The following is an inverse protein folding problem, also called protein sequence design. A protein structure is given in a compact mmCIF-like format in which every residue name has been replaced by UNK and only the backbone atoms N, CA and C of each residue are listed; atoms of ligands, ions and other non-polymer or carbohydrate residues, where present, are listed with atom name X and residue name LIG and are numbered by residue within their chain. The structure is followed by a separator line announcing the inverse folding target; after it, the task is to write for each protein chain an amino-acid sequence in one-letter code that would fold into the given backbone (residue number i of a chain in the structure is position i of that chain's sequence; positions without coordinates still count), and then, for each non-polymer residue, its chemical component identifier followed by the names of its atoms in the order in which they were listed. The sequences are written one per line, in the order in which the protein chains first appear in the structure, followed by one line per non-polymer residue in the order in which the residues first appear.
data_IF_459717248173
#
_entry.id   IF_459717248173
#
_cell.length_a   1.000
_cell.length_b   1.000
_cell.length_c   1.000
_cell.angle_alpha   90.00
_cell.angle_beta   90.00
_cell.angle_gamma   90.00
#
_symmetry.space_group_name_H-M   'P 1'
#
loop_
_entity.id
_entity.type
_entity.pdbx_description
1 polymer ?
#
# COMPACT_ATOMS: atom_id res chain seq x y z
N UNK A 1 -25.54 9.29 38.83
CA UNK A 1 -24.65 8.58 38.45
C UNK A 1 -23.67 9.25 37.48
N UNK A 2 -22.77 9.93 37.58
CA UNK A 2 -21.53 10.43 36.57
C UNK A 2 -21.39 8.93 35.68
N UNK A 3 -21.41 8.95 34.18
CA UNK A 3 -20.80 7.75 33.73
C UNK A 3 -19.57 7.94 34.02
N UNK A 4 -18.53 6.85 33.92
CA UNK A 4 -17.21 6.85 34.50
C UNK A 4 -16.91 7.42 33.13
N UNK A 5 -15.80 8.51 33.28
CA UNK A 5 -15.10 9.36 31.48
C UNK A 5 -13.83 8.00 31.22
N UNK A 6 -14.35 7.64 29.92
CA UNK A 6 -13.30 6.35 29.56
C UNK A 6 -12.50 6.91 28.94
N UNK A 7 -11.14 6.07 28.80
CA UNK A 7 -9.49 6.29 28.19
C UNK A 7 -9.47 7.30 26.86
N UNK A 8 -10.59 6.81 26.50
CA UNK A 8 -10.80 7.53 25.37
C UNK A 8 -11.39 9.25 25.04
N UNK A 9 -12.45 9.12 25.97
CA UNK A 9 -12.47 10.58 26.08
C UNK A 9 -12.13 11.29 26.93
N UNK A 10 -11.09 10.94 27.91
CA UNK A 10 -10.20 11.70 28.57
C UNK A 10 -9.58 12.49 27.77
N UNK A 11 -8.41 11.22 26.86
CA UNK A 11 -7.40 12.20 26.05
C UNK A 11 -7.80 12.83 24.88
N UNK A 12 -9.31 12.75 24.64
CA UNK A 12 -10.02 13.58 23.63
C UNK A 12 -10.33 14.88 24.31
N UNK A 13 -10.21 15.00 25.31
CA UNK A 13 -10.27 16.10 26.42
C UNK A 13 -9.35 16.81 26.30
N UNK A 14 -8.56 16.46 26.37
CA UNK A 14 -6.92 16.80 26.90
C UNK A 14 -6.00 16.76 27.97
N UNK A 15 -6.77 15.87 28.59
CA UNK A 15 -6.30 14.98 30.16
C UNK A 15 -4.36 14.58 29.62
N UNK A 16 -3.95 15.59 30.02
CA UNK A 16 -2.45 15.49 30.08
C UNK A 16 -1.79 14.27 30.86
N UNK A 17 -2.03 14.24 31.72
CA UNK A 17 -1.14 13.40 32.63
C UNK A 17 -1.33 11.61 32.57
N UNK A 18 -3.07 11.60 31.80
CA UNK A 18 -3.01 10.37 31.07
C UNK A 18 -2.25 10.40 29.75
N UNK A 19 -2.38 11.65 29.02
CA UNK A 19 -1.33 11.32 27.45
C UNK A 19 -0.16 11.30 28.26
N UNK A 20 0.46 11.34 28.89
CA UNK A 20 1.85 11.18 29.50
C UNK A 20 2.17 9.76 29.96
N UNK A 21 1.40 8.38 30.53
CA UNK A 21 1.18 7.82 30.89
C UNK A 21 0.86 6.59 29.40
N UNK A 22 0.12 6.98 28.39
CA UNK A 22 -0.45 6.07 27.56
C UNK A 22 0.41 6.39 26.37
N UNK A 23 1.29 7.46 26.48
CA UNK A 23 2.55 7.94 25.58
C UNK A 23 4.05 7.25 25.73
N UNK A 24 3.83 6.48 26.95
CA UNK A 24 5.09 5.48 27.00
C UNK A 24 4.82 3.65 26.43
N UNK A 25 3.44 3.93 25.73
CA UNK A 25 3.06 2.39 25.60
C UNK A 25 2.91 2.16 24.04
N UNK A 26 2.34 1.56 23.71
CA UNK A 26 2.19 1.22 21.99
C UNK A 26 0.66 1.55 21.94
N UNK A 27 0.39 2.08 20.75
CA UNK A 27 -0.84 2.77 20.56
C UNK A 27 -1.15 1.61 19.43
N UNK A 28 -1.66 0.69 19.83
CA UNK A 28 -2.52 -0.60 19.00
C UNK A 28 -3.47 -0.25 18.09
N UNK A 29 -3.72 -0.39 16.77
CA UNK A 29 -4.22 0.18 15.70
C UNK A 29 -5.60 -1.19 16.02
N UNK A 30 -6.78 -0.73 15.54
CA UNK A 30 -7.68 -1.62 15.78
C UNK A 30 -7.91 -2.40 14.25
N UNK A 31 -7.93 -3.56 13.58
CA UNK A 31 -7.70 -4.44 12.38
C UNK A 31 -9.20 -3.84 11.85
N UNK A 32 -9.70 -2.50 11.71
CA UNK A 32 -11.15 -2.13 11.48
C UNK A 32 -10.57 -1.28 10.01
N UNK A 33 -9.93 -1.10 9.23
CA UNK A 33 -9.71 -0.52 8.41
C UNK A 33 -9.31 -1.10 7.18
N UNK A 34 -10.39 -2.03 6.52
CA UNK A 34 -10.63 -2.35 5.41
C UNK A 34 -11.15 -1.73 4.19
N UNK A 35 -10.69 -1.74 3.07
CA UNK A 35 -11.06 -1.35 1.73
C UNK A 35 -11.04 -2.39 0.68
N UNK A 36 -12.86 -2.63 0.73
CA UNK A 36 -12.62 -3.39 -0.93
C UNK A 36 -12.21 -2.66 -2.00
N UNK A 37 -11.47 -3.15 -3.00
CA UNK A 37 -10.93 -3.17 -4.34
C UNK A 37 -11.26 -3.88 -5.25
N UNK A 38 -11.32 -3.30 -6.38
CA UNK A 38 -11.92 -4.26 -7.58
C UNK A 38 -10.86 -5.52 -8.28
N UNK A 39 -9.43 -5.04 -7.48
CA UNK A 39 -7.90 -6.02 -7.24
C UNK A 39 -7.98 -6.68 -7.16
N UNK A 40 -8.83 -6.20 -5.58
CA UNK A 40 -8.26 -6.78 -4.19
C UNK A 40 -8.29 -8.25 -4.49
N UNK A 41 -7.59 -9.25 -3.00
CA UNK A 41 -7.59 -10.48 -2.78
C UNK A 41 -8.80 -11.21 -2.04
N UNK A 42 -8.42 -12.68 -1.51
CA UNK A 42 -8.73 -13.25 -0.11
C UNK A 42 -7.93 -13.33 0.69
N UNK A 43 -6.81 -12.83 1.11
CA UNK A 43 -5.66 -12.82 1.69
C UNK A 43 -5.68 -12.57 3.08
N UNK A 44 -6.01 -11.29 3.05
CA UNK A 44 -5.71 -10.28 4.09
C UNK A 44 -6.82 -10.95 5.20
N UNK A 45 -8.11 -11.18 5.02
CA UNK A 45 -8.75 -12.07 5.29
C UNK A 45 -7.95 -12.87 6.83
N UNK A 46 -7.70 -13.75 6.29
CA UNK A 46 -6.53 -14.79 6.89
C UNK A 46 -5.38 -14.68 7.35
N UNK A 47 -5.02 -13.86 7.31
CA UNK A 47 -4.05 -12.41 7.33
C UNK A 47 -4.05 -12.25 8.68
N UNK A 48 -5.03 -11.36 8.95
CA UNK A 48 -5.88 -10.89 10.04
C UNK A 48 -6.71 -11.10 10.89
N UNK A 49 -6.84 -12.52 10.54
CA UNK A 49 -8.28 -13.46 11.90
C UNK A 49 -8.94 -12.30 12.09
N UNK A 50 -9.11 -11.61 10.54
CA UNK A 50 -10.94 -11.16 11.09
C UNK A 50 -12.14 -11.66 11.98
N UNK A 51 -12.01 -11.53 12.76
CA UNK A 51 -13.64 -11.50 13.27
C UNK A 51 -14.38 -10.20 13.30
N UNK A 52 -15.98 -10.73 13.26
CA UNK A 52 -16.63 -9.48 12.60
C UNK A 52 -16.88 -8.42 14.12
N UNK A 53 -15.95 -7.03 13.72
CA UNK A 53 -16.16 -6.27 14.83
C UNK A 53 -17.45 -5.51 14.98
N UNK A 54 -18.34 -4.84 15.65
CA UNK A 54 -19.42 -4.28 15.95
C UNK A 54 -19.35 -2.91 15.23
N UNK A 55 -18.14 -2.13 14.61
CA UNK A 55 -17.76 -1.36 13.93
C UNK A 55 -17.30 -1.18 12.67
N UNK A 56 -17.25 -2.06 11.92
CA UNK A 56 -16.42 -2.81 10.44
C UNK A 56 -18.04 -2.32 9.91
N UNK A 57 -17.81 -1.85 8.61
CA UNK A 57 -18.71 -1.46 7.70
C UNK A 57 -18.82 -3.04 7.05
N UNK A 58 -20.43 -3.30 6.37
CA UNK A 58 -20.66 -4.46 6.34
C UNK A 58 -19.84 -4.58 4.96
N UNK A 59 -19.11 -5.50 4.94
CA UNK A 59 -17.93 -5.94 3.68
C UNK A 59 -19.01 -6.81 2.45
N UNK A 60 -18.71 -6.50 1.18
CA UNK A 60 -20.06 -6.51 0.11
C UNK A 60 -19.59 -8.49 0.15
N UNK A 61 -18.47 -8.71 0.21
CA UNK A 61 -18.03 -10.15 -0.18
C UNK A 61 -17.01 -10.03 -1.10
N UNK A 62 -16.53 -9.12 -1.66
CA UNK A 62 -15.37 -8.21 -2.83
C UNK A 62 -14.14 -8.51 -1.66
N UNK A 63 -13.66 -8.38 -2.54
CA UNK A 63 -11.81 -8.95 -2.41
C UNK A 63 -11.72 -7.53 -1.56
N UNK A 64 -10.54 -8.22 -0.29
CA UNK A 64 -10.55 -6.62 0.08
C UNK A 64 -8.64 -6.41 -0.40
N UNK A 65 -8.67 -5.30 -0.91
CA UNK A 65 -7.71 -4.69 -1.44
C UNK A 65 -6.54 -4.08 -0.72
N UNK A 66 -7.17 -3.60 0.31
CA UNK A 66 -6.05 -2.70 1.13
C UNK A 66 -6.57 -2.89 2.96
N UNK A 67 -5.61 -2.83 3.09
CA UNK A 67 -5.98 -2.63 5.24
C UNK A 67 -4.73 -1.26 5.63
N UNK A 68 -5.40 -0.19 5.99
CA UNK A 68 -4.91 0.86 6.70
C UNK A 68 -4.34 0.44 7.86
N UNK A 69 -3.29 0.54 8.07
CA UNK A 69 -2.06 0.15 9.10
C UNK A 69 -2.05 1.23 9.90
N UNK A 70 -1.64 2.00 10.00
CA UNK A 70 -1.64 3.48 10.48
C UNK A 70 -2.18 4.80 9.56
N UNK A 71 -3.01 5.43 9.78
CA UNK A 71 -3.80 6.16 9.07
C UNK A 71 -3.93 7.45 9.97
N UNK A 72 -3.18 8.62 9.72
CA UNK A 72 -3.38 9.71 10.74
C UNK A 72 -2.58 10.73 9.99
N UNK A 73 -2.98 10.93 8.61
CA UNK A 73 -2.93 12.28 8.14
C UNK A 73 -3.96 12.63 7.07
N UNK A 74 -4.38 13.99 7.90
CA UNK A 74 -6.02 14.42 7.57
C UNK A 74 -5.57 15.20 6.23
N UNK A 75 -4.49 16.04 5.59
CA UNK A 75 -4.24 16.38 4.21
C UNK A 75 -4.13 15.41 3.27
N UNK A 76 -4.19 13.82 3.10
CA UNK A 76 -4.36 13.61 2.13
C UNK A 76 -5.86 12.53 2.34
N UNK A 77 -6.02 12.40 1.55
CA UNK A 77 -8.06 12.44 1.00
C UNK A 77 -7.98 10.77 1.82
N UNK A 78 -7.37 9.89 0.66
CA UNK A 78 -7.21 8.39 1.19
C UNK A 78 -7.00 8.30 2.82
N UNK A 79 -6.22 8.59 3.37
CA UNK A 79 -5.57 8.82 4.80
C UNK A 79 -7.14 9.63 5.92
N UNK A 80 -7.45 10.67 5.13
CA UNK A 80 -8.72 10.95 5.53
C UNK A 80 -10.04 10.49 5.70
N UNK A 81 -10.61 9.76 4.39
CA UNK A 81 -11.52 8.75 4.46
C UNK A 81 -11.85 7.43 5.26
N UNK A 82 -9.76 7.17 5.50
CA UNK A 82 -9.57 5.74 6.32
C UNK A 82 -9.10 5.99 7.57
N UNK A 83 -9.17 6.39 8.45
CA UNK A 83 -8.56 7.32 9.61
C UNK A 83 -8.13 5.55 10.44
N UNK A 84 -7.17 5.64 11.19
CA UNK A 84 -6.60 4.45 11.86
C UNK A 84 -7.29 4.75 13.28
N UNK A 85 -8.12 3.75 14.05
CA UNK A 85 -8.75 3.81 15.28
C UNK A 85 -7.37 3.24 16.52
N UNK A 86 -7.04 3.45 17.98
CA UNK A 86 -6.71 2.94 18.94
C UNK A 86 -7.37 2.23 19.57
N UNK A 87 -7.48 1.35 20.35
CA UNK A 87 -8.17 0.49 21.09
C UNK A 87 -7.56 0.46 22.38
N UNK A 88 -8.18 1.23 23.80
CA UNK A 88 -7.87 1.44 24.93
C UNK A 88 -8.53 -0.45 25.78
N UNK A 89 -7.57 -0.40 26.87
CA UNK A 89 -7.60 -1.29 28.21
C UNK A 89 -9.07 -1.34 28.67
N UNK A 90 -10.22 -0.08 28.99
CA UNK A 90 -11.73 -0.34 28.98
C UNK A 90 -12.45 -0.42 28.14
N UNK A 91 -11.89 -0.51 26.82
CA UNK A 91 -12.10 -0.53 25.66
C UNK A 91 -12.79 0.40 24.92
N UNK A 92 -12.59 1.31 25.19
CA UNK A 92 -13.31 2.46 24.54
C UNK A 92 -11.78 2.77 22.98
N UNK A 93 -12.36 3.25 22.06
CA UNK A 93 -11.67 3.75 21.22
C UNK A 93 -11.42 5.22 20.46
N UNK A 94 -10.65 5.67 19.96
CA UNK A 94 -10.75 7.28 19.54
C UNK A 94 -9.71 6.72 18.42
N UNK A 95 -10.16 7.84 17.13
CA UNK A 95 -9.78 8.12 16.08
C UNK A 95 -8.18 8.36 16.07
N UNK A 96 -7.20 7.84 15.23
CA UNK A 96 -5.78 7.62 16.11
C UNK A 96 -5.38 9.93 15.34
N UNK A 97 -6.10 10.30 14.31
CA UNK A 97 -5.98 11.47 13.70
C UNK A 97 -6.07 12.78 15.06
N UNK A 98 -7.50 12.46 15.61
CA UNK A 98 -8.22 13.08 16.93
C UNK A 98 -7.09 13.29 17.85
N UNK A 99 -6.63 12.03 18.21
CA UNK A 99 -5.35 11.87 19.50
C UNK A 99 -4.56 12.90 19.23
N UNK A 100 -3.82 12.39 17.76
CA UNK A 100 -2.58 13.58 17.40
C UNK A 100 -2.57 14.86 17.63
N UNK A 101 -4.05 15.26 16.97
CA UNK A 101 -4.14 16.61 17.63
C UNK A 101 -4.43 17.47 18.65
N UNK A 102 -4.69 16.51 19.58
CA UNK A 102 -4.35 16.63 21.02
C UNK A 102 -3.04 16.84 21.54
N UNK A 103 -2.01 15.55 21.25
CA UNK A 103 -0.90 14.99 21.85
C UNK A 103 0.42 14.85 21.25
N UNK A 104 -0.07 15.43 19.83
CA UNK A 104 1.18 15.32 18.87
C UNK A 104 2.88 15.54 19.47
N UNK A 105 3.31 16.95 19.70
CA UNK A 105 4.49 17.39 20.61
C UNK A 105 4.76 15.69 21.64
N UNK A 106 3.89 15.14 23.06
CA UNK A 106 3.94 14.30 23.74
C UNK A 106 4.61 12.85 22.79
N UNK A 107 4.07 12.81 21.69
CA UNK A 107 3.84 11.42 21.23
C UNK A 107 4.49 11.11 20.13
N UNK A 108 4.93 12.28 19.11
CA UNK A 108 5.32 12.11 17.59
C UNK A 108 6.93 12.95 18.13
N UNK A 109 7.01 13.56 19.15
CA UNK A 109 7.85 14.31 19.22
C UNK A 109 7.81 15.99 19.05
N UNK A 110 8.73 16.79 19.70
CA UNK A 110 8.03 18.57 18.72
C UNK A 110 8.53 18.66 17.49
N UNK A 111 9.92 18.19 16.72
CA UNK A 111 10.48 18.42 15.56
C UNK A 111 9.43 17.73 14.63
N UNK A 112 8.93 16.35 15.03
CA UNK A 112 8.04 15.89 13.77
C UNK A 112 6.80 16.39 14.05
N UNK A 113 6.06 17.04 15.50
CA UNK A 113 4.78 17.02 15.24
C UNK A 113 4.86 19.01 14.86
N UNK A 114 5.67 19.21 14.93
CA UNK A 114 5.58 21.07 14.20
C UNK A 114 5.84 20.60 12.76
N UNK A 115 6.78 19.98 12.40
CA UNK A 115 6.83 19.78 10.42
C UNK A 115 5.57 19.68 9.85
N UNK A 116 4.95 18.44 10.74
CA UNK A 116 3.91 17.70 9.87
C UNK A 116 2.52 18.12 10.37
N UNK A 117 2.57 19.52 10.93
CA UNK A 117 1.41 20.02 11.67
C UNK A 117 0.47 18.64 12.58
N UNK A 118 0.98 17.90 13.47
CA UNK A 118 1.10 17.12 14.36
C UNK A 118 0.30 16.37 13.94
N UNK A 119 0.86 15.74 12.20
CA UNK A 119 0.02 14.22 12.13
C UNK A 119 1.18 13.45 12.02
N UNK A 120 0.97 11.95 12.28
CA UNK A 120 2.40 10.94 11.71
C UNK A 120 2.63 10.90 9.65
N UNK A 121 3.57 10.99 9.51
CA UNK A 121 3.50 11.33 7.96
C UNK A 121 3.94 10.63 6.96
N UNK A 122 3.91 8.65 7.94
CA UNK A 122 3.59 7.61 7.17
C UNK A 122 2.29 6.95 6.79
N UNK A 123 2.11 6.33 5.80
CA UNK A 123 0.72 5.93 5.47
C UNK A 123 0.96 4.04 5.44
N UNK A 124 1.74 3.22 6.43
CA UNK A 124 1.72 1.46 5.67
C UNK A 124 0.35 1.38 5.73
N UNK A 125 0.19 0.42 4.75
CA UNK A 125 -0.86 -0.54 4.79
C UNK A 125 -0.66 -1.61 3.78
N UNK A 126 -1.64 -3.14 4.51
CA UNK A 126 -1.66 -4.18 3.99
C UNK A 126 -2.01 -4.05 2.28
N UNK A 127 -1.55 -4.35 1.64
CA UNK A 127 -2.32 -4.78 0.26
C UNK A 127 -2.07 -6.06 -0.19
N UNK A 128 -3.47 -6.62 -0.30
CA UNK A 128 -3.66 -8.16 -0.91
C UNK A 128 -4.06 -7.68 -2.24
N UNK A 129 -3.22 -8.38 -3.21
CA UNK A 129 -3.09 -7.98 -4.89
C UNK A 129 -3.51 -9.25 -5.50
N UNK A 130 -4.88 -9.57 -6.15
CA UNK A 130 -5.25 -10.45 -7.14
C UNK A 130 -4.85 -10.04 -8.53
N UNK A 131 -5.25 -8.51 -8.81
CA UNK A 131 -5.34 -8.34 -9.87
C UNK A 131 -4.01 -6.45 -10.31
N UNK A 132 -4.18 -6.65 -11.24
CA UNK A 132 -3.37 -5.17 -11.46
C UNK A 132 -4.24 -4.07 -10.99
N UNK A 133 -3.45 -2.80 -10.38
CA UNK A 133 -3.33 -1.98 -10.10
C UNK A 133 -3.18 -1.14 -11.35
N UNK A 134 -4.05 0.10 -11.23
CA UNK A 134 -3.83 1.27 -12.29
C UNK A 134 -2.32 1.25 -12.59
N UNK A 135 -1.75 1.41 -13.85
CA UNK A 135 -0.69 2.15 -14.04
C UNK A 135 -0.42 3.46 -13.62
N UNK A 136 0.72 4.22 -12.99
CA UNK A 136 0.25 5.52 -12.29
C UNK A 136 1.46 5.65 -11.78
N UNK A 137 1.91 6.51 -11.06
CA UNK A 137 3.59 6.89 -10.46
C UNK A 137 2.84 8.40 -9.42
N UNK A 138 3.73 8.62 -8.39
CA UNK A 138 3.91 9.47 -7.39
C UNK A 138 4.43 10.91 -7.93
N UNK A 139 4.33 12.07 -7.06
CA UNK A 139 4.91 13.60 -7.70
C UNK A 139 6.12 13.06 -6.58
N UNK A 140 7.09 14.40 -6.92
CA UNK A 140 8.97 14.35 -6.39
C UNK A 140 8.31 14.44 -5.02
N UNK A 141 9.46 13.86 -4.62
CA UNK A 141 9.55 13.10 -2.69
C UNK A 141 8.59 12.67 -1.90
N UNK A 142 7.70 11.60 -3.19
CA UNK A 142 6.50 10.89 -2.82
C UNK A 142 7.44 9.27 -3.41
N UNK A 143 7.99 8.56 -2.81
CA UNK A 143 8.42 6.86 -2.32
C UNK A 143 7.75 6.18 -1.93
N UNK A 144 7.55 4.90 -2.27
CA UNK A 144 7.52 3.79 -1.64
C UNK A 144 8.26 2.49 -1.36
N UNK A 145 7.73 2.07 -0.30
CA UNK A 145 8.22 0.49 -0.54
C UNK A 145 7.62 -0.17 -0.24
N UNK A 146 7.82 -1.75 -0.62
CA UNK A 146 6.82 -3.23 -0.34
C UNK A 146 7.61 -4.12 -0.18
N UNK A 147 7.20 -4.31 1.49
CA UNK A 147 7.91 -6.02 2.31
C UNK A 147 6.44 -6.82 1.65
N UNK A 148 7.20 -8.08 0.92
CA UNK A 148 6.06 -8.87 0.54
C UNK A 148 5.89 -10.47 2.06
N UNK A 149 4.99 -9.99 2.07
CA UNK A 149 4.67 -11.24 3.33
C UNK A 149 4.04 -12.43 2.98
N UNK A 150 3.91 -12.56 2.08
CA UNK A 150 3.12 -13.81 1.14
C UNK A 150 2.58 -13.75 -0.62
N UNK A 151 3.00 -14.41 -1.37
CA UNK A 151 2.51 -14.75 -2.54
C UNK A 151 2.03 -16.31 -3.08
N UNK A 152 1.85 -15.96 -4.17
CA UNK A 152 1.18 -17.10 -5.07
C UNK A 152 3.29 -17.31 -5.66
N UNK A 153 3.64 -18.95 -6.45
CA UNK A 153 4.32 -19.13 -6.93
C UNK A 153 4.33 -18.36 -8.02
N UNK A 154 5.16 -17.80 -8.77
CA UNK A 154 4.95 -16.85 -10.07
C UNK A 154 3.97 -15.48 -10.14
N UNK A 155 3.86 -15.17 -8.99
CA UNK A 155 3.47 -13.64 -8.84
C UNK A 155 4.63 -12.37 -8.90
N UNK A 156 4.19 -11.96 -9.55
CA UNK A 156 4.82 -10.76 -9.97
C UNK A 156 4.35 -9.16 -9.37
N UNK A 157 5.27 -8.13 -9.37
CA UNK A 157 4.56 -6.85 -9.16
C UNK A 157 5.48 -6.09 -10.54
N UNK A 158 4.70 -5.02 -10.92
CA UNK A 158 5.07 -4.63 -12.50
C UNK A 158 5.75 -3.27 -11.51
N UNK A 159 6.60 -2.45 -11.60
CA UNK A 159 7.86 -1.06 -11.25
C UNK A 159 8.74 -1.01 -11.87
N UNK A 160 8.74 0.08 -12.53
CA UNK A 160 9.52 0.92 -13.28
C UNK A 160 9.92 0.11 -14.76
N UNK A 161 9.92 0.81 -16.00
CA UNK A 161 10.60 0.20 -17.42
C UNK A 161 11.37 -0.17 -17.53
N UNK A 162 11.13 -1.23 -18.60
CA UNK A 162 12.80 -1.76 -18.55
C UNK A 162 13.24 -1.02 -19.97
N UNK A 163 12.87 -0.17 -20.23
CA UNK A 163 13.45 0.59 -21.59
C UNK A 163 13.14 1.96 -21.49
N UNK A 164 13.65 2.55 -22.34
CA UNK A 164 13.23 4.07 -22.22
C UNK A 164 11.97 4.28 -23.25
N UNK A 165 10.88 5.21 -22.61
CA UNK A 165 9.82 5.13 -23.22
C UNK A 165 9.51 6.48 -23.97
N UNK A 166 9.42 6.55 -25.09
CA UNK A 166 8.65 8.28 -25.78
C UNK A 166 7.40 8.77 -24.87
N UNK A 167 7.64 9.90 -24.32
CA UNK A 167 5.98 10.39 -23.78
C UNK A 167 5.62 10.56 -24.59
N UNK A 168 5.66 11.11 -25.76
CA UNK A 168 4.46 11.16 -27.11
C UNK A 168 3.71 9.82 -27.16
N UNK A 169 4.24 8.90 -27.69
CA UNK A 169 3.92 7.31 -27.87
C UNK A 169 3.21 7.17 -26.66
N UNK A 170 3.33 7.50 -25.82
CA UNK A 170 3.02 6.65 -24.63
C UNK A 170 1.88 7.29 -23.85
N UNK A 171 1.61 8.86 -24.18
CA UNK A 171 0.51 9.84 -24.01
C UNK A 171 -0.68 9.37 -25.37
N UNK A 172 -0.11 9.55 -26.02
CA UNK A 172 -1.01 9.61 -27.50
C UNK A 172 -1.53 7.68 -27.29
N UNK A 173 -0.63 6.68 -26.96
CA UNK A 173 -1.27 5.26 -26.85
C UNK A 173 -2.37 5.30 -25.87
N UNK A 174 -2.02 5.76 -24.62
CA UNK A 174 -3.03 5.26 -23.30
C UNK A 174 -4.54 6.54 -23.57
N UNK A 175 -4.16 7.85 -24.13
CA UNK A 175 -5.45 7.95 -24.67
C UNK A 175 -6.02 7.55 -25.77
N UNK A 176 -5.70 7.50 -26.67
CA UNK A 176 -6.72 6.40 -27.87
C UNK A 176 -6.79 5.08 -27.13
N UNK A 177 -6.40 4.78 -26.12
CA UNK A 177 -7.12 3.20 -25.60
C UNK A 177 -8.43 3.89 -24.47
N UNK A 178 -8.12 4.65 -24.02
CA UNK A 178 -9.24 5.36 -23.12
C UNK A 178 -10.34 5.54 -24.21
N UNK A 179 -10.49 5.70 -25.71
CA UNK A 179 -11.29 6.07 -26.46
C UNK A 179 -11.53 5.06 -27.26
N UNK A 180 -11.11 4.07 -27.27
CA UNK A 180 -11.42 2.86 -27.80
C UNK A 180 -12.23 2.51 -26.81
N UNK A 181 -11.88 1.98 -25.34
CA UNK A 181 -12.59 1.50 -23.92
C UNK A 181 -14.07 2.34 -24.15
N UNK A 182 -14.05 3.58 -24.27
CA UNK A 182 -14.85 4.44 -24.36
C UNK A 182 -16.09 4.02 -25.54
N UNK A 183 -15.58 3.90 -26.90
CA UNK A 183 -16.32 3.12 -27.94
C UNK A 183 -16.95 1.83 -27.62
N UNK A 184 -16.17 0.84 -27.08
CA UNK A 184 -16.54 -0.16 -27.04
C UNK A 184 -17.76 -0.34 -26.02
N UNK A 185 -17.88 0.53 -24.66
CA UNK A 185 -19.02 0.73 -23.87
C UNK A 185 -20.84 1.26 -24.95
N UNK A 186 -20.38 2.23 -26.01
CA UNK A 186 -21.02 2.43 -26.78
C UNK A 186 -22.03 1.83 -27.53
N UNK A 187 -21.01 1.02 -28.02
CA UNK A 187 -21.17 0.16 -28.99
C UNK A 187 -22.32 -1.31 -28.50
N UNK A 188 -22.15 -1.60 -26.57
CA UNK A 188 -22.79 -2.38 -26.05
C UNK A 188 -24.12 -1.73 -25.95
N UNK A 189 -23.86 -0.49 -25.59
CA UNK A 189 -25.07 0.06 -24.99
C UNK A 189 -25.66 -0.32 -23.56
N UNK A 190 -26.57 -0.33 -23.28
CA UNK A 190 -27.60 -1.06 -22.44
C UNK A 190 -27.54 -2.63 -22.56
N UNK A 191 -27.00 -3.12 -23.46
CA UNK A 191 -27.07 -4.72 -23.53
C UNK A 191 -26.72 -5.43 -22.25
N UNK A 192 -25.34 -4.94 -21.88
CA UNK A 192 -25.01 -5.03 -20.72
C UNK A 192 -24.25 -4.35 -19.91
N UNK A 193 -24.00 -4.58 -18.39
CA UNK A 193 -23.61 -3.64 -17.75
C UNK A 193 -22.23 -3.44 -17.63
N UNK A 194 -21.60 -2.42 -17.63
CA UNK A 194 -20.36 -2.44 -17.22
C UNK A 194 -19.05 -3.07 -16.55
N UNK A 195 -19.99 -3.51 -15.60
CA UNK A 195 -19.43 -5.01 -14.57
C UNK A 195 -19.40 -6.36 -15.54
N UNK A 196 -20.10 -6.97 -16.54
CA UNK A 196 -20.72 -7.79 -17.25
C UNK A 196 -19.62 -7.38 -18.20
N UNK A 197 -19.54 -6.33 -19.14
CA UNK A 197 -18.27 -6.40 -19.99
C UNK A 197 -16.90 -6.64 -19.21
N UNK A 198 -16.74 -6.15 -17.95
CA UNK A 198 -15.91 -6.29 -17.23
C UNK A 198 -15.41 -7.87 -16.72
N UNK A 199 -16.29 -8.69 -16.41
CA UNK A 199 -16.08 -9.64 -16.48
C UNK A 199 -16.29 -10.34 -17.21
N UNK A 200 -16.31 -10.47 -18.94
CA UNK A 200 -16.24 -10.65 -19.81
C UNK A 200 -14.71 -10.70 -20.56
N UNK A 201 -14.05 -9.42 -20.68
CA UNK A 201 -13.08 -8.94 -21.21
C UNK A 201 -11.80 -9.62 -20.54
N UNK A 202 -11.64 -8.98 -19.23
CA UNK A 202 -10.39 -9.42 -18.21
C UNK A 202 -9.99 -10.33 -18.35
N UNK A 203 -10.41 -11.74 -18.32
CA UNK A 203 -9.44 -13.16 -18.77
C UNK A 203 -9.59 -13.21 -19.95
N UNK A 204 -10.20 -12.88 -21.05
CA UNK A 204 -9.52 -12.72 -22.21
C UNK A 204 -8.02 -11.75 -22.57
N UNK A 205 -8.04 -10.67 -21.91
CA UNK A 205 -7.04 -9.91 -21.91
C UNK A 205 -6.01 -10.23 -21.14
N UNK A 206 -6.29 -10.69 -20.10
CA UNK A 206 -4.53 -11.38 -19.38
C UNK A 206 -4.41 -12.90 -19.99
N UNK A 207 -5.26 -13.85 -20.87
CA UNK A 207 -4.62 -14.78 -21.91
C UNK A 207 -3.79 -13.69 -23.21
N UNK A 208 -2.17 -14.04 -23.25
CA UNK A 208 -1.98 -13.78 -24.76
C UNK A 208 -2.51 -14.68 -25.67
N UNK A 209 -2.94 -15.74 -25.46
CA UNK A 209 -3.28 -16.81 -27.03
C UNK A 209 -4.58 -16.99 -27.14
N UNK A 210 -5.77 -16.27 -26.35
CA UNK A 210 -7.11 -16.12 -26.37
C UNK A 210 -7.03 -15.37 -27.71
N UNK A 211 -8.54 -15.58 -28.83
CA UNK A 211 -8.53 -14.95 -29.73
C UNK A 211 -10.08 -14.13 -29.26
N UNK A 212 -10.47 -13.06 -30.29
CA UNK A 212 -11.35 -12.29 -30.00
C UNK A 212 -12.60 -13.20 -30.10
N UNK A 213 -12.74 -14.13 -30.74
CA UNK A 213 -13.48 -15.13 -30.82
C UNK A 213 -14.27 -15.18 -29.59
N UNK A 214 -13.64 -15.45 -28.19
CA UNK A 214 -13.79 -15.97 -27.30
C UNK A 214 -14.43 -15.40 -26.50
N UNK A 215 -14.70 -14.30 -26.49
CA UNK A 215 -15.72 -13.34 -25.94
C UNK A 215 -16.29 -12.56 -26.80
N UNK A 216 -16.36 -12.48 -28.00
CA UNK A 216 -16.83 -12.08 -28.82
C UNK A 216 -18.34 -12.41 -29.32
N UNK A 217 -19.04 -13.57 -28.94
CA UNK A 217 -20.39 -13.96 -28.86
C UNK A 217 -20.94 -13.42 -27.97
N UNK A 218 -20.66 -13.04 -26.76
CA UNK A 218 -21.80 -12.53 -25.85
C UNK A 218 -21.32 -11.09 -25.88
N UNK A 219 -20.70 -10.49 -25.81
CA UNK A 219 -20.05 -9.12 -26.03
C UNK A 219 -20.85 -8.72 -27.51
N UNK A 220 -21.20 -9.07 -28.45
CA UNK A 220 -22.14 -8.72 -29.81
C UNK A 220 -22.79 -9.67 -30.11
N UNK A 221 -23.85 -10.64 -29.19
CA UNK A 221 -24.87 -11.01 -29.45
C UNK A 221 -26.02 -10.13 -29.98
N UNK A 222 -26.72 -10.62 -31.01
CA UNK A 222 -27.81 -9.71 -31.70
C UNK A 222 -27.16 -8.21 -32.06
N UNK A 223 -25.99 -8.15 -32.36
CA UNK A 223 -25.34 -6.67 -33.03
C UNK A 223 -25.27 -7.04 -34.83
N UNK A 224 -25.83 -5.69 -35.41
CA UNK A 224 -25.04 -6.24 -37.06
C UNK A 224 -23.63 -6.39 -37.35
N UNK A 225 -23.37 -6.53 -38.66
CA UNK A 225 -22.36 -7.84 -38.90
C UNK A 225 -21.12 -6.53 -38.57
N UNK A 226 -21.76 -5.46 -39.19
CA UNK A 226 -20.48 -4.39 -39.65
C UNK A 226 -19.70 -3.81 -37.95
N UNK A 227 -21.19 -3.78 -36.76
CA UNK A 227 -20.98 -3.05 -35.49
C UNK A 227 -19.73 -4.55 -34.67
N UNK A 228 -20.39 -5.41 -34.91
CA UNK A 228 -19.51 -6.75 -34.36
C UNK A 228 -18.39 -6.69 -34.88
N UNK A 229 -17.76 -6.47 -36.46
CA UNK A 229 -16.61 -6.41 -36.88
C UNK A 229 -15.68 -5.32 -35.86
N UNK A 230 -16.57 -3.93 -36.02
CA UNK A 230 -15.86 -2.87 -35.28
C UNK A 230 -15.34 -3.34 -34.16
N UNK A 231 -16.19 -3.36 -33.05
CA UNK A 231 -16.27 -3.95 -31.65
C UNK A 231 -14.85 -4.67 -31.80
N UNK A 232 -14.85 -6.04 -32.41
CA UNK A 232 -13.78 -7.03 -32.71
C UNK A 232 -12.31 -6.35 -32.86
N UNK A 233 -12.56 -5.33 -33.76
CA UNK A 233 -11.20 -4.63 -34.08
C UNK A 233 -10.71 -3.99 -33.17
N UNK A 234 -11.86 -3.08 -31.76
CA UNK A 234 -11.71 -2.31 -31.12
C UNK A 234 -10.72 -3.31 -30.02
N UNK A 235 -11.52 -4.40 -29.31
CA UNK A 235 -10.87 -5.50 -28.26
C UNK A 235 -9.55 -5.75 -28.81
N UNK A 236 -9.50 -6.19 -30.16
CA UNK A 236 -7.72 -6.64 -30.36
C UNK A 236 -6.61 -5.31 -30.27
N UNK A 237 -7.10 -3.85 -30.57
CA UNK A 237 -6.28 -2.57 -30.33
C UNK A 237 -6.06 -3.08 -29.03
N UNK A 238 -6.73 -3.08 -28.01
CA UNK A 238 -6.94 -2.96 -26.56
C UNK A 238 -6.16 -3.79 -25.91
N UNK A 239 -5.83 -4.80 -26.41
CA UNK A 239 -5.34 -6.22 -26.01
C UNK A 239 -3.73 -6.25 -26.47
N UNK A 240 -3.42 -5.44 -27.29
CA UNK A 240 -2.19 -4.66 -27.99
C UNK A 240 -1.70 -3.98 -27.19
N UNK A 241 -2.56 -2.87 -27.26
CA UNK A 241 -1.84 -1.99 -26.44
C UNK A 241 -1.38 -2.76 -24.62
N UNK A 242 -2.44 -2.88 -23.93
CA UNK A 242 -2.49 -3.76 -22.92
C UNK A 242 -1.00 -4.36 -22.89
N UNK A 243 -0.48 -5.84 -24.01
CA UNK A 243 0.52 -6.17 -23.19
C UNK A 243 1.71 -5.04 -23.79
N UNK A 244 1.65 -4.20 -24.87
CA UNK A 244 2.51 -3.23 -24.85
C UNK A 244 2.87 -2.74 -23.91
N UNK A 245 2.15 -2.24 -23.04
CA UNK A 245 2.45 -1.48 -21.58
C UNK A 245 3.41 -2.81 -20.62
N UNK A 246 2.42 -3.38 -20.50
CA UNK A 246 3.05 -4.34 -19.63
C UNK A 246 4.10 -4.81 -19.61
N UNK A 247 4.28 -5.25 -21.24
CA UNK A 247 5.99 -5.47 -21.38
C UNK A 247 6.62 -4.73 -21.59
N UNK A 248 6.71 -3.14 -21.46
CA UNK A 248 7.45 -2.22 -21.36
C UNK A 248 7.86 -1.89 -19.66
N UNK A 249 7.21 -2.59 -18.85
CA UNK A 249 7.49 -2.77 -17.44
C UNK A 249 8.61 -3.78 -17.11
N UNK A 250 9.13 -3.54 -15.58
CA UNK A 250 9.92 -4.62 -15.45
C UNK A 250 8.92 -5.47 -14.51
N UNK A 251 9.05 -6.73 -14.52
CA UNK A 251 7.95 -7.79 -13.68
C UNK A 251 9.24 -8.10 -12.63
N UNK A 252 9.02 -8.14 -11.79
CA UNK A 252 9.74 -8.54 -10.35
C UNK A 252 8.80 -9.32 -9.48
N UNK A 253 9.54 -10.43 -9.30
CA UNK A 253 9.35 -11.40 -8.45
C UNK A 253 8.76 -11.11 -7.01
N UNK A 254 7.20 -11.54 -6.91
CA UNK A 254 6.83 -11.43 -5.24
C UNK A 254 7.29 -12.12 -4.72
N UNK A 255 8.51 -12.54 -4.05
CA UNK A 255 8.86 -13.82 -3.33
C UNK A 255 9.43 -13.20 -2.02
N UNK A 256 8.11 -13.45 -0.83
CA UNK A 256 8.05 -13.67 0.89
C UNK A 256 9.39 -13.28 0.94
N UNK A 257 9.24 -11.98 1.83
CA UNK A 257 10.92 -11.63 2.59
C UNK A 257 11.59 -10.16 1.76
N UNK A 258 10.83 -10.21 0.35
CA UNK A 258 11.74 -9.70 -0.70
C UNK A 258 11.09 -8.15 -0.28
N UNK A 259 12.17 -6.78 0.08
CA UNK A 259 11.65 -6.09 -0.01
C UNK A 259 12.17 -4.83 -1.43
N UNK A 260 10.98 -4.03 -1.86
CA UNK A 260 11.18 -3.66 -3.10
C UNK A 260 11.05 -1.86 -2.56
N UNK A 261 11.96 -1.28 -2.96
CA UNK A 261 12.31 0.12 -2.62
C UNK A 261 11.47 0.49 -4.02
N UNK A 262 10.60 1.31 -4.41
CA UNK A 262 10.31 2.08 -5.28
C UNK A 262 10.44 3.54 -5.47
N UNK A 263 11.62 3.47 -5.72
CA UNK A 263 12.05 4.93 -5.62
C UNK A 263 12.89 5.37 -6.69
N UNK A 264 13.06 6.06 -7.59
CA UNK A 264 13.79 6.40 -8.89
C UNK A 264 15.36 6.17 -8.12
N UNK A 265 16.11 5.94 -9.08
CA UNK A 265 17.68 5.59 -8.40
C UNK A 265 18.14 6.73 -8.64
N UNK A 266 19.26 6.65 -7.60
CA UNK A 266 19.97 7.90 -7.61
C UNK A 266 20.32 8.61 -8.55
N UNK A 267 21.12 8.01 -9.70
CA UNK A 267 21.17 8.50 -11.20
C UNK A 267 20.40 8.98 -12.25
N UNK A 268 18.49 8.52 -11.64
CA UNK A 268 17.48 9.20 -12.46
C UNK A 268 17.11 10.21 -11.27
N UNK A 269 17.23 10.64 -10.55
CA UNK A 269 16.77 11.83 -9.86
C UNK A 269 18.08 13.13 -9.97
N UNK A 270 19.15 12.79 -10.22
CA UNK A 270 20.10 13.65 -10.45
C UNK A 270 19.99 14.16 -11.67
N UNK A 271 19.89 13.31 -12.68
CA UNK A 271 19.40 13.61 -14.11
C UNK A 271 18.64 14.29 -14.29
N UNK A 272 17.32 14.87 -13.01
CA UNK A 272 15.89 15.31 -13.39
C UNK A 272 16.54 16.27 -12.51
N UNK A 273 17.36 16.59 -11.75
CA UNK A 273 17.55 17.79 -10.81
C UNK A 273 16.36 17.68 -9.80
N UNK A 274 15.99 16.60 -9.49
CA UNK A 274 14.55 16.56 -8.56
C UNK A 274 14.89 15.85 -7.58
N UNK A 275 14.15 15.59 -6.14
CA UNK A 275 13.95 14.95 -5.54
C UNK A 275 13.43 13.29 -6.25
N UNK A 276 13.90 12.20 -5.81
CA UNK A 276 13.03 10.91 -5.81
C UNK A 276 11.97 10.61 -5.64
N UNK A 277 11.02 9.87 -7.06
CA UNK A 277 9.84 9.51 -6.70
C UNK A 277 9.19 8.52 -6.89
N UNK A 278 8.23 7.29 -6.79
CA UNK A 278 7.88 6.41 -6.79
C UNK A 278 8.19 6.22 -8.30
N UNK A 279 8.67 5.22 -8.81
CA UNK A 279 8.92 4.93 -10.51
C UNK A 279 7.73 4.14 -10.86
N UNK A 280 7.28 4.24 -11.93
CA UNK A 280 5.82 4.02 -12.60
C UNK A 280 5.72 2.61 -12.43
N UNK A 281 4.62 2.23 -11.80
CA UNK A 281 3.91 1.02 -10.97
C UNK A 281 2.32 0.39 -11.83
N UNK A 282 2.37 -0.70 -11.29
CA UNK A 282 0.81 -1.40 -11.19
C UNK A 282 0.99 -2.66 -10.84
N UNK A 283 1.01 -2.97 -9.72
CA UNK A 283 0.94 -3.54 -8.90
C UNK A 283 0.16 -4.80 -9.51
N UNK A 284 0.60 -5.95 -8.90
CA UNK A 284 0.14 -7.57 -9.55
C UNK A 284 0.63 -7.62 -11.11
N UNK A 285 0.06 -9.31 -11.82
CA UNK A 285 0.07 -9.63 -12.81
C UNK A 285 -0.96 -10.14 -13.46
N UNK A 286 -1.10 -9.99 -15.12
CA UNK A 286 -2.49 -10.39 -15.56
C UNK A 286 -2.60 -11.67 -15.29
N UNK A 287 -1.94 -12.83 -14.91
CA UNK A 287 -2.36 -14.16 -14.26
C UNK A 287 -3.36 -14.15 -13.47
N UNK A 288 -3.15 -12.97 -12.54
CA UNK A 288 -4.58 -13.35 -10.95
C UNK A 288 -3.84 -14.15 -10.17
N UNK A 289 -2.35 -14.24 -10.03
CA UNK A 289 -1.38 -14.77 -8.85
C UNK A 289 -1.28 -13.71 -8.06
N UNK A 290 -2.01 -13.51 -6.80
CA UNK A 290 -2.01 -12.97 -5.40
C UNK A 290 -0.98 -13.03 -4.48
N UNK A 291 -0.67 -12.12 -4.55
CA UNK A 291 0.24 -11.60 -3.24
C UNK A 291 -0.12 -10.29 -1.90
N UNK A 292 0.56 -10.75 -0.87
CA UNK A 292 0.00 -9.67 0.58
C UNK A 292 1.40 -8.71 0.47
N UNK A 293 1.40 -7.89 0.67
CA UNK A 293 2.93 -6.71 0.69
C UNK A 293 2.31 -5.81 1.81
N UNK A 294 2.95 -5.24 2.43
CA UNK A 294 3.06 -4.04 3.17
C UNK A 294 3.92 -2.94 2.63
N UNK A 295 2.98 -2.35 2.42
CA UNK A 295 3.35 -0.87 1.62
C UNK A 295 3.53 0.06 2.96
N UNK A 296 4.62 0.63 2.31
CA UNK A 296 4.93 2.51 3.10
C UNK A 296 5.31 3.06 2.41
N UNK A 297 5.05 3.99 2.29
CA UNK A 297 4.47 5.35 1.72
C UNK A 297 4.20 6.94 2.71
N UNK A 298 5.09 7.98 2.07
CA UNK A 298 4.08 8.98 2.74
C UNK A 298 3.21 9.19 2.18
N UNK A 299 1.95 9.77 2.64
CA UNK A 299 0.76 10.20 2.22
C UNK A 299 0.83 11.29 0.90
N UNK A 300 -0.09 10.99 -0.26
CA UNK A 300 0.16 12.46 -1.23
C UNK A 300 -0.35 11.16 -2.30
N UNK A 301 -0.77 12.15 -3.45
CA UNK A 301 -1.73 12.40 -4.22
C UNK A 301 -1.00 11.00 -5.24
N UNK A 302 -1.75 10.17 -5.74
CA UNK A 302 -1.79 9.41 -7.09
C UNK A 302 -2.32 9.62 -8.51
N UNK A 303 -1.35 9.34 -9.37
CA UNK A 303 -1.37 9.93 -10.58
C UNK A 303 -1.78 8.85 -11.53
N UNK A 304 -2.47 8.28 -11.95
CA UNK A 304 -3.06 7.27 -13.08
C UNK A 304 -2.75 7.86 -14.42
N UNK A 305 -2.08 7.03 -14.90
CA UNK A 305 -1.91 7.54 -16.54
C UNK A 305 -2.77 6.24 -17.18
N UNK A 306 -3.28 4.84 -16.22
CA UNK A 306 -4.29 3.68 -17.14
C UNK A 306 -4.86 3.08 -16.09
N UNK A 307 -5.62 2.65 -16.65
CA UNK A 307 -6.71 1.66 -15.96
C UNK A 307 -6.53 0.59 -16.11
N UNK A 308 -5.66 -0.22 -17.15
CA UNK A 308 -5.41 -1.34 -17.40
C UNK A 308 -6.75 -2.12 -18.38
N UNK A 309 -7.30 -1.62 -19.07
CA UNK A 309 -8.48 -1.60 -19.93
C UNK A 309 -9.72 -2.12 -19.02
N UNK A 310 -9.95 -1.59 -17.82
CA UNK A 310 -10.89 -1.68 -17.09
C UNK A 310 -12.43 -0.62 -17.08
N UNK A 311 -13.55 -1.92 -16.89
CA UNK A 311 -14.80 -1.19 -16.94
C UNK A 311 -15.66 -0.87 -15.49
N UNK A 312 -16.83 -0.23 -15.21
CA UNK A 312 -16.62 1.22 -15.93
C UNK A 312 -15.18 2.07 -15.82
N UNK A 313 -15.24 3.05 -17.04
CA UNK A 313 -13.94 3.65 -17.20
C UNK A 313 -13.87 5.02 -15.66
N UNK A 314 -12.85 4.72 -14.96
CA UNK A 314 -12.82 5.96 -14.17
C UNK A 314 -12.14 7.25 -14.54
N UNK A 315 -12.13 8.39 -14.44
CA UNK A 315 -11.99 9.18 -14.80
C UNK A 315 -10.26 9.93 -14.10
N UNK A 316 -9.43 9.47 -15.43
CA UNK A 316 -8.21 9.51 -15.56
C UNK A 316 -8.13 11.28 -15.89
N UNK A 317 -6.59 11.52 -15.53
CA UNK A 317 -5.72 12.86 -16.31
C UNK A 317 -4.51 12.03 -16.64
N UNK A 318 -4.69 11.93 -18.59
CA UNK A 318 -3.29 11.18 -18.67
C UNK A 318 -2.09 11.57 -18.85
N UNK A 319 -2.45 13.37 -18.82
CA UNK A 319 -1.44 14.37 -19.37
C UNK A 319 -0.54 14.46 -17.95
N UNK A 320 -1.80 14.88 -16.86
CA UNK A 320 -1.03 14.88 -15.42
C UNK A 320 -0.29 14.06 -15.12
N UNK A 321 -0.75 12.74 -15.37
CA UNK A 321 0.26 11.61 -15.18
C UNK A 321 1.41 11.57 -15.67
N UNK A 322 1.58 12.13 -16.82
CA UNK A 322 3.01 11.98 -17.57
C UNK A 322 3.95 12.94 -17.02
N UNK A 323 3.70 13.68 -16.30
CA UNK A 323 4.36 14.85 -15.50
C UNK A 323 4.81 14.43 -14.70
N UNK A 324 4.50 13.46 -14.23
CA UNK A 324 5.12 13.03 -12.35
C UNK A 324 6.07 11.33 -12.75
N UNK A 325 5.91 10.92 -14.23
CA UNK A 325 6.39 9.39 -14.45
C UNK A 325 8.06 9.59 -14.87
N UNK A 326 8.32 9.11 -14.46
CA UNK A 326 10.02 8.31 -14.96
C UNK A 326 9.65 7.89 -16.17
N UNK A 327 10.61 7.90 -17.18
CA UNK A 327 10.28 7.12 -18.73
C UNK A 327 11.12 6.53 -19.12
N UNK A 328 12.36 6.79 -18.22
CA UNK A 328 13.71 6.24 -18.13
C UNK A 328 14.13 4.62 -17.95
N UNK A 329 14.46 3.95 -18.11
CA UNK A 329 14.96 2.40 -17.87
C UNK A 329 15.31 2.47 -16.85
N UNK A 330 14.97 1.54 -15.59
CA UNK A 330 15.53 1.56 -14.76
C UNK A 330 15.59 -0.53 -14.64
N UNK A 331 16.53 -0.58 -14.13
CA UNK A 331 17.10 -2.51 -13.96
C UNK A 331 16.26 -2.76 -12.41
N UNK A 332 15.82 -3.84 -12.53
CA UNK A 332 15.18 -4.28 -11.64
C UNK A 332 16.09 -4.62 -10.50
N UNK A 333 17.15 -4.76 -10.14
CA UNK A 333 18.40 -4.98 -9.15
C UNK A 333 18.21 -3.55 -9.00
N UNK A 334 18.02 -2.67 -9.17
CA UNK A 334 18.10 -1.42 -7.98
C UNK A 334 16.88 -0.99 -7.39
N UNK A 335 15.94 -1.65 -7.70
CA UNK A 335 14.61 -1.41 -7.20
C UNK A 335 14.65 -2.66 -5.74
N UNK A 336 14.76 -3.71 -5.80
CA UNK A 336 15.52 -4.90 -4.80
C UNK A 336 16.15 -4.32 -3.70
N UNK A 337 15.87 -4.22 -2.80
CA UNK A 337 16.68 -4.10 -1.58
C UNK A 337 17.11 -5.31 -0.82
N UNK A 338 18.49 -5.39 -0.59
CA UNK A 338 18.65 -6.34 0.63
C UNK A 338 18.51 -6.00 2.62
N UNK A 339 18.59 -6.93 3.16
CA UNK A 339 18.62 -6.64 4.73
C UNK A 339 20.15 -6.95 5.11
N UNK A 340 20.20 -5.81 5.03
CA UNK A 340 21.56 -5.59 6.00
C UNK A 340 21.81 -5.48 7.55
N UNK A 341 22.50 -6.33 8.08
CA UNK A 341 22.49 -6.52 9.08
C UNK A 341 23.04 -5.38 9.98
N UNK A 342 22.23 -4.69 11.32
CA UNK A 342 22.72 -3.27 12.02
C UNK A 342 23.73 -3.57 13.01
N UNK A 343 24.95 -3.53 12.69
CA UNK A 343 25.80 -3.28 13.77
C UNK A 343 25.50 -3.13 14.73
N UNK A 344 26.14 -3.77 16.34
CA UNK A 344 25.78 -4.23 17.14
C UNK A 344 24.48 -5.02 17.92
N UNK A 345 23.22 -4.76 16.35
CA UNK A 345 22.00 -4.95 17.22
C UNK A 345 21.50 -6.24 16.77
N UNK A 346 22.18 -7.54 17.18
CA UNK A 346 21.66 -9.08 16.46
C UNK A 346 20.00 -9.50 16.79
N UNK A 347 19.62 -9.46 14.99
CA UNK A 347 18.37 -9.96 14.72
C UNK A 347 17.91 -8.41 14.25
N UNK A 348 18.14 -7.55 14.20
CA UNK A 348 18.16 -5.79 14.03
C UNK A 348 19.01 -5.96 12.32
N UNK A 349 17.53 -5.48 10.81
CA UNK A 349 18.06 -5.48 10.00
C UNK A 349 17.68 -4.16 9.55
N UNK A 350 18.36 -3.44 8.28
CA UNK A 350 18.04 -2.41 7.77
C UNK A 350 17.62 -2.99 6.15
N UNK A 351 16.51 -2.46 5.28
CA UNK A 351 16.38 -2.90 4.19
C UNK A 351 16.09 -1.53 3.17
N UNK A 352 15.57 -0.27 3.84
CA UNK A 352 15.31 0.87 2.94
C UNK A 352 16.02 2.25 4.16
N UNK A 353 16.68 3.01 3.35
CA UNK A 353 17.11 4.31 3.60
C UNK A 353 16.83 5.16 2.52
N UNK A 354 15.73 6.13 2.70
CA UNK A 354 14.65 7.12 2.14
C UNK A 354 14.81 8.61 2.76
N UNK A 355 15.20 9.16 1.86
CA UNK A 355 14.73 10.75 2.21
C UNK A 355 13.95 10.74 3.41
N UNK A 356 12.63 10.07 3.31
CA UNK A 356 10.90 10.01 3.42
C UNK A 356 10.93 9.04 4.89
N UNK A 357 11.74 8.15 4.85
CA UNK A 357 11.53 7.03 5.94
C UNK A 357 12.32 5.85 5.68
N UNK A 358 12.83 5.33 6.79
CA UNK A 358 13.50 4.02 6.70
C UNK A 358 12.64 3.00 7.31
N UNK A 359 12.91 1.56 6.70
CA UNK A 359 12.66 0.16 7.29
C UNK A 359 13.41 -0.59 7.56
N UNK A 360 13.21 -1.25 9.52
CA UNK A 360 14.10 -2.11 9.75
C UNK A 360 13.02 -2.87 9.98
N UNK A 361 13.92 -4.39 10.04
CA UNK A 361 13.31 -5.95 10.00
C UNK A 361 13.55 -6.25 11.30
N UNK A 362 12.78 -6.79 12.64
CA UNK A 362 13.19 -6.79 14.18
C UNK A 362 12.85 -8.97 13.78
N UNK A 363 13.66 -9.20 14.02
CA UNK A 363 14.06 -11.14 13.52
C UNK A 363 14.30 -11.37 14.62
N UNK A 364 13.52 -11.58 15.93
CA UNK A 364 14.18 -12.44 17.27
C UNK A 364 14.23 -13.63 16.65
N UNK A 365 15.30 -14.39 17.34
CA UNK A 365 15.14 -15.72 17.51
C UNK A 365 14.01 -16.46 18.39
N UNK A 366 13.68 -17.99 18.01
CA UNK A 366 12.85 -18.54 18.80
C UNK A 366 13.32 -18.12 20.46
N UNK A 367 12.17 -17.56 21.50
CA UNK A 367 12.22 -17.02 23.18
C UNK A 367 13.59 -15.83 23.23
N UNK A 368 14.64 -15.95 21.83
CA UNK A 368 15.44 -14.80 21.50
C UNK A 368 14.70 -13.26 21.83
N UNK A 369 15.93 -12.13 21.96
CA UNK A 369 15.65 -10.95 22.45
C UNK A 369 16.27 -10.18 21.51
N UNK A 370 15.90 -8.92 20.88
CA UNK A 370 16.34 -7.90 20.07
C UNK A 370 16.47 -6.93 20.53
N UNK A 371 17.37 -5.85 20.93
CA UNK A 371 17.71 -4.64 21.08
C UNK A 371 16.80 -3.48 20.27
N UNK A 372 16.14 -2.88 20.40
CA UNK A 372 15.89 -1.85 19.59
C UNK A 372 16.39 -0.67 20.32
N UNK A 373 17.15 -0.10 19.50
CA UNK A 373 17.91 1.33 19.89
C UNK A 373 16.59 2.47 19.88
N UNK A 374 16.65 3.37 20.79
CA UNK A 374 15.49 4.76 20.70
C UNK A 374 16.15 5.15 19.15
N UNK A 375 14.63 5.63 19.13
CA UNK A 375 14.51 6.17 17.94
C UNK A 375 13.38 7.19 17.66
N UNK A 376 12.72 8.21 16.81
CA UNK A 376 11.40 9.16 16.76
C UNK A 376 10.87 8.20 16.88
N UNK A 377 9.16 8.60 17.07
CA UNK A 377 7.83 8.42 16.55
C UNK A 377 8.00 7.26 15.72
N UNK A 378 7.64 6.10 15.72
CA UNK A 378 7.72 5.03 14.48
C UNK A 378 6.58 4.26 14.37
N UNK A 379 6.09 3.29 13.39
CA UNK A 379 4.80 2.48 13.64
C UNK A 379 5.37 0.95 12.93
N UNK A 380 4.96 0.04 13.93
CA UNK A 380 5.35 -1.54 13.88
C UNK A 380 4.31 -2.00 12.81
N UNK A 381 4.39 -3.13 12.57
CA UNK A 381 3.80 -4.13 11.72
C UNK A 381 4.33 -5.64 11.97
N UNK A 382 3.42 -6.81 12.75
CA UNK A 382 3.94 -7.77 12.83
C UNK A 382 3.43 -8.48 11.78
N UNK A 383 4.55 -8.89 10.71
CA UNK A 383 4.17 -9.43 9.31
C UNK A 383 4.00 -11.67 9.52
N UNK A 384 4.89 -11.60 10.61
CA UNK A 384 4.87 -13.36 10.78
C UNK A 384 4.74 -13.44 12.32
N UNK A 385 4.80 -14.65 12.98
CA UNK A 385 4.29 -15.35 14.38
C UNK A 385 4.28 -13.94 15.40
N UNK A 386 4.72 -14.29 16.43
CA UNK A 386 4.11 -12.57 17.63
C UNK A 386 5.12 -12.50 18.58
N UNK A 387 5.08 -11.02 18.73
CA UNK A 387 6.40 -10.63 19.46
C UNK A 387 5.80 -10.03 20.92
N UNK A 388 6.13 -9.82 21.89
CA UNK A 388 6.18 -9.56 23.06
C UNK A 388 7.29 -8.47 23.13
N UNK A 389 7.01 -7.35 23.67
CA UNK A 389 7.58 -5.55 23.37
C UNK A 389 7.79 -5.39 24.74
N UNK A 390 8.99 -4.78 25.34
CA UNK A 390 9.40 -4.33 26.70
C UNK A 390 10.57 -3.45 26.81
N UNK A 391 9.91 -2.37 27.60
CA UNK A 391 10.86 -1.14 27.68
C UNK A 391 12.22 -1.98 28.39
N UNK A 392 13.49 -0.67 27.46
CA UNK A 392 14.80 -1.23 28.63
C UNK A 392 14.38 -1.06 29.84
N UNK A 393 13.43 0.04 30.61
CA UNK A 393 12.98 -0.54 32.35
C UNK A 393 12.75 -2.27 32.45
N UNK A 394 12.18 -2.65 31.76
CA UNK A 394 11.29 -3.92 32.18
C UNK A 394 10.13 -3.33 31.96
N UNK A 395 9.52 -2.35 31.88
CA UNK A 395 8.28 -2.37 31.64
C UNK A 395 7.19 -2.92 30.48
N UNK A 396 6.37 -3.61 30.62
CA UNK A 396 5.97 -4.21 29.69
C UNK A 396 5.07 -3.35 28.83
N UNK A 397 5.36 -3.26 27.53
CA UNK A 397 4.99 -2.27 26.19
C UNK A 397 3.49 -2.62 25.49
N UNK A 398 3.30 -4.15 25.34
CA UNK A 398 2.29 -5.03 24.36
C UNK A 398 2.61 -5.79 23.74
N UNK A 399 2.00 -6.36 23.11
CA UNK A 399 2.44 -7.60 22.35
C UNK A 399 1.67 -7.07 20.98
N UNK A 400 2.49 -8.09 19.75
CA UNK A 400 1.90 -8.18 18.75
C UNK A 400 1.67 -9.36 18.13
N UNK A 401 0.45 -9.42 17.30
CA UNK A 401 0.26 -11.06 16.52
C UNK A 401 0.40 -10.55 15.36
N UNK A 402 0.42 -11.38 14.39
CA UNK A 402 0.74 -11.37 12.95
C UNK A 402 -0.62 -10.94 12.35
N UNK A 403 -0.35 -9.56 11.47
CA UNK A 403 -1.47 -8.72 10.76
C UNK A 403 -1.48 -7.55 11.69
N UNK A 404 -1.17 -7.27 13.22
CA UNK A 404 -1.52 -6.29 14.22
C UNK A 404 -0.40 -5.66 13.85
N UNK A 405 -0.89 -3.98 14.03
CA UNK A 405 -0.10 -2.47 13.66
C UNK A 405 0.28 -2.04 14.84
N UNK A 406 1.18 -1.03 15.45
CA UNK A 406 1.02 0.12 16.56
C UNK A 406 1.98 1.22 16.17
N UNK A 407 1.31 2.21 16.47
CA UNK A 407 2.08 3.45 16.37
C UNK A 407 3.70 3.17 18.30
N UNK A 408 4.46 3.83 18.28
CA UNK A 408 5.09 3.75 18.79
C UNK A 408 5.62 4.50 18.91
N UNK A 409 4.90 5.99 20.45
CA UNK A 409 5.15 7.39 20.66
C UNK A 409 6.91 6.95 21.40
N UNK A 410 7.42 8.43 21.20
CA UNK A 410 8.95 8.69 21.19
C UNK A 410 9.57 8.58 22.72
N UNK A 411 7.86 8.87 23.85
CA UNK A 411 8.35 8.50 24.84
C UNK A 411 8.59 7.00 25.24
N UNK A 412 8.47 6.06 24.23
CA UNK A 412 8.88 4.70 24.48
C UNK A 412 10.35 4.50 24.71
N UNK A 413 10.86 4.89 24.51
CA UNK A 413 12.66 4.88 23.96
C UNK A 413 13.07 3.79 23.42
N UNK A 414 14.24 3.07 23.77
CA UNK A 414 14.26 1.99 23.75
C UNK A 414 13.87 0.91 24.00
N UNK A 415 13.70 -0.20 23.26
CA UNK A 415 13.05 -1.37 23.87
C UNK A 415 13.38 -2.55 23.38
N UNK A 416 12.83 -4.08 23.72
CA UNK A 416 12.95 -5.39 23.18
C UNK A 416 12.34 -5.72 22.86
N UNK A 417 12.36 -6.56 22.08
CA UNK A 417 11.48 -7.65 21.05
C UNK A 417 11.45 -8.70 21.17
N UNK A 418 10.64 -9.75 21.96
CA UNK A 418 10.88 -10.88 22.00
C UNK A 418 10.02 -12.09 21.23
N UNK A 419 10.61 -12.75 20.43
CA UNK A 419 9.64 -13.57 19.40
C UNK A 419 9.21 -15.16 20.38
N UNK A 420 7.90 -15.07 20.25
CA UNK A 420 6.82 -15.75 20.59
C UNK A 420 7.03 -17.29 19.19
N UNK A 421 7.23 -17.23 18.63
CA UNK A 421 7.78 -18.18 16.87
C UNK A 421 9.13 -17.96 16.28
N UNK A 422 9.44 -18.81 16.21
CA UNK A 422 10.86 -18.95 15.36
C UNK A 422 10.85 -18.43 13.95
N UNK A 423 9.82 -17.79 13.47
CA UNK A 423 9.73 -16.84 12.34
C UNK A 423 9.06 -15.65 12.74
N UNK A 424 9.43 -15.28 14.14
CA UNK A 424 8.66 -13.96 14.03
C UNK A 424 9.11 -12.74 13.26
N UNK A 425 8.87 -12.37 13.25
CA UNK A 425 9.13 -10.98 12.29
C UNK A 425 8.30 -9.56 12.22
N UNK A 426 8.88 -8.12 12.85
CA UNK A 426 8.70 -7.45 13.18
C UNK A 426 8.45 -6.28 12.32
N UNK A 427 8.36 -5.68 11.49
CA UNK A 427 9.01 -4.42 10.57
C UNK A 427 8.32 -3.13 11.12
N UNK A 428 9.67 -2.52 11.04
CA UNK A 428 9.25 -1.17 11.91
C UNK A 428 9.83 -0.21 10.67
N UNK A 429 9.12 0.57 10.56
CA UNK A 429 8.83 2.26 9.89
C UNK A 429 8.79 3.40 10.78
N UNK A 430 10.24 4.14 10.02
CA UNK A 430 10.34 5.44 10.94
C UNK A 430 10.37 6.39 9.84
N UNK A 431 9.68 7.86 10.22
CA UNK A 431 9.97 8.74 9.73
C UNK A 431 11.23 9.40 9.33
N UNK A 432 11.97 9.55 8.71
CA UNK A 432 13.19 10.35 8.49
C UNK A 432 13.03 11.80 9.10
N UNK A 433 14.33 12.28 10.18
CA UNK A 433 14.56 13.45 10.19
C UNK A 433 14.56 14.29 9.16
N UNK A 434 14.84 14.33 8.30
CA UNK A 434 15.33 15.30 7.09
C UNK A 434 14.35 15.40 6.28
N UNK A 435 13.10 14.60 6.17
CA UNK A 435 12.18 14.79 4.55
C UNK A 435 11.26 16.45 4.75
#
# INVERSE_FOLDING_TARGET
MTAERTIARALLDGDAGLAERIGTALLKTSPCNFVERPWGGMRIRAYKRLCPLPDQPALTGAGLGEAFEISAYDADDEAREHPSRVRFEDGSSAALPALLRRHAERWLGPELAERHGGAFPLLPKTLDVRELLSVQGHPDGHTEAYVIIDAEPGATLRVGFNRDIDPTELEAALTQGRAWQQHVLELVGDRLSPARVQALVAPWLSSRQAGTADVADELWAAMPSAERALGESLLEKLKKLYWRVLDSMNAIPATPGTVIHNANPPRIAAARGRPAAAEVHALGNPEGLEFLALEIRRPGPTFRAWDNVRFPLRRIDVSAAMHVLNLRRVDPEELVTPLEPVPGHPGLFKSVRDPSFEIEHIRPSLEGTVDVPASGAHCLHCISGAATLTGADGRALGTLARGESALVPIGVGAYRVTGAEADTEVVKATPSSGA
#
